data_IF_403243962949
#
_entry.id   IF_403243962949
#
_cell.length_a   1.000
_cell.length_b   1.000
_cell.length_c   1.000
_cell.angle_alpha   90.00
_cell.angle_beta   90.00
_cell.angle_gamma   90.00
#
_symmetry.space_group_name_H-M   'P 1'
#
loop_
_entity.id
_entity.type
_entity.pdbx_description
1 polymer ?
#
# COMPACT_ATOMS: atom_id res chain seq x y z
N UNK A 1 -6.89 -7.09 -8.01
CA UNK A 1 -7.32 -8.03 -7.11
C UNK A 1 -6.55 -9.43 -6.99
N UNK A 2 -5.95 -9.61 -6.57
CA UNK A 2 -5.42 -11.24 -6.57
C UNK A 2 -6.20 -12.37 -5.83
N UNK A 3 -6.68 -13.32 -6.50
CA UNK A 3 -7.30 -14.05 -6.37
C UNK A 3 -7.22 -15.27 -5.37
N UNK A 4 -6.17 -14.74 -4.33
CA UNK A 4 -5.20 -15.06 -2.43
C UNK A 4 -6.49 -14.38 -1.59
N UNK A 5 -6.39 -12.82 -1.85
CA UNK A 5 -7.38 -12.43 -1.27
C UNK A 5 -8.83 -12.89 -0.85
N UNK A 6 -9.14 -13.02 -2.05
CA UNK A 6 -10.87 -13.87 -2.09
C UNK A 6 -10.61 -15.31 -1.84
N UNK A 7 -9.60 -15.96 -1.97
CA UNK A 7 -9.89 -17.29 -1.65
C UNK A 7 -9.55 -17.25 -0.09
N UNK A 8 -8.59 -16.63 0.92
CA UNK A 8 -8.32 -16.54 2.46
C UNK A 8 -9.32 -15.79 3.05
N UNK A 9 -9.96 -15.03 2.44
CA UNK A 9 -11.17 -14.29 3.28
C UNK A 9 -12.34 -15.45 2.94
N UNK A 10 -12.27 -16.09 1.73
CA UNK A 10 -13.60 -17.51 1.67
C UNK A 10 -13.05 -18.20 2.61
N UNK A 11 -11.92 -19.14 2.90
CA UNK A 11 -10.96 -19.97 3.96
C UNK A 11 -11.57 -19.27 5.23
N UNK A 12 -11.32 -18.22 5.66
CA UNK A 12 -11.60 -17.76 6.88
C UNK A 12 -12.75 -17.38 7.15
N UNK A 13 -13.70 -17.10 6.15
CA UNK A 13 -14.94 -16.87 6.61
C UNK A 13 -15.90 -18.44 6.68
N UNK A 14 -15.53 -19.42 5.76
CA UNK A 14 -15.92 -20.46 5.79
C UNK A 14 -17.19 -21.14 6.87
N UNK A 15 -16.18 -21.51 7.77
CA UNK A 15 -17.06 -21.91 9.45
C UNK A 15 -17.71 -21.19 10.19
N UNK A 16 -18.10 -19.82 9.28
CA UNK A 16 -18.45 -18.86 10.27
C UNK A 16 -19.86 -18.66 9.84
N UNK A 17 -20.15 -18.70 8.00
CA UNK A 17 -21.52 -18.48 7.63
C UNK A 17 -22.44 -19.67 6.65
N UNK A 18 -23.47 -19.74 6.90
CA UNK A 18 -24.22 -20.50 6.31
C UNK A 18 -24.34 -20.31 5.05
N UNK A 19 -24.42 -21.63 4.11
CA UNK A 19 -24.00 -21.45 2.41
C UNK A 19 -24.41 -20.74 1.80
N UNK A 20 -25.84 -20.25 1.92
CA UNK A 20 -26.23 -19.21 1.40
C UNK A 20 -25.66 -17.67 0.76
N UNK A 21 -25.27 -17.63 2.47
CA UNK A 21 -24.03 -16.54 3.02
C UNK A 21 -23.06 -16.23 1.97
N UNK A 22 -22.83 -17.42 1.74
CA UNK A 22 -21.34 -17.18 1.49
C UNK A 22 -21.42 -16.71 -0.16
N UNK A 23 -22.36 -17.11 -1.27
CA UNK A 23 -22.43 -16.81 -2.42
C UNK A 23 -23.15 -14.82 -1.96
N UNK A 24 -23.65 -14.38 -1.70
CA UNK A 24 -23.74 -13.09 -1.17
C UNK A 24 -22.60 -11.91 -1.26
N UNK A 25 -21.87 -13.09 -0.07
CA UNK A 25 -20.70 -12.23 0.45
C UNK A 25 -19.35 -12.29 -0.90
N UNK A 26 -19.75 -13.22 -1.62
CA UNK A 26 -18.58 -13.33 -2.95
C UNK A 26 -18.98 -12.78 -4.01
N UNK A 27 -20.16 -12.40 -4.19
CA UNK A 27 -20.97 -11.30 -4.95
C UNK A 27 -20.54 -9.88 -4.36
N UNK A 28 -20.80 -9.65 -3.62
CA UNK A 28 -20.52 -8.24 -2.70
C UNK A 28 -18.55 -7.96 -2.76
N UNK A 29 -17.97 -9.12 -2.62
CA UNK A 29 -16.35 -9.11 -2.87
C UNK A 29 -16.00 -8.99 -3.66
N UNK A 30 -16.91 -9.44 -4.81
CA UNK A 30 -16.66 -9.15 -6.77
C UNK A 30 -16.53 -7.96 -6.80
N UNK A 31 -17.74 -7.48 -6.63
CA UNK A 31 -18.30 -5.98 -6.78
C UNK A 31 -17.65 -5.36 -6.84
N UNK A 32 -17.07 -5.05 -5.19
CA UNK A 32 -16.50 -4.40 -4.17
C UNK A 32 -14.79 -4.31 -4.45
N UNK A 33 -14.26 -5.07 -5.95
CA UNK A 33 -12.70 -5.39 -5.90
C UNK A 33 -12.23 -4.73 -5.74
N UNK A 34 -12.38 -3.31 -6.27
CA UNK A 34 -11.42 -2.05 -6.03
C UNK A 34 -11.48 -0.81 -4.80
N UNK A 35 -12.49 -1.37 -4.05
CA UNK A 35 -12.26 -1.24 -2.69
C UNK A 35 -11.44 -1.82 -1.64
N UNK A 36 -10.64 -2.95 -2.28
CA UNK A 36 -9.92 -3.25 -1.42
C UNK A 36 -8.24 -2.52 -1.92
N UNK A 37 -7.53 -2.89 -0.74
CA UNK A 37 -5.64 -2.74 -1.52
C UNK A 37 -4.92 -3.63 -1.98
N UNK A 38 -4.52 -3.42 -3.05
CA UNK A 38 -4.09 -4.69 -4.50
C UNK A 38 -2.77 -4.23 -4.11
N UNK A 39 -1.59 -5.46 -4.76
CA UNK A 39 -0.57 -4.96 -4.66
C UNK A 39 -0.44 -4.72 -5.88
N UNK A 40 -0.90 -4.20 -6.37
CA UNK A 40 -0.80 -3.69 -8.17
C UNK A 40 -1.33 -2.49 -8.47
N UNK A 41 -2.16 -1.83 -7.08
CA UNK A 41 -2.38 0.10 -7.32
C UNK A 41 -2.05 0.53 -6.12
N UNK A 42 -1.80 1.50 -6.40
CA UNK A 42 -1.15 2.65 -5.49
C UNK A 42 -1.58 2.91 -4.89
N UNK A 43 -1.58 2.72 -2.70
CA UNK A 43 -2.17 3.00 -1.92
C UNK A 43 -1.68 4.55 -2.09
N UNK A 44 -3.56 5.45 -2.08
CA UNK A 44 -2.79 6.83 -1.95
C UNK A 44 -3.04 7.87 -2.77
N UNK A 45 -2.67 7.02 -4.33
CA UNK A 45 -3.03 8.07 -5.44
C UNK A 45 -4.42 9.17 -6.10
N UNK A 46 -4.36 9.40 -5.06
CA UNK A 46 -6.19 10.29 -5.22
C UNK A 46 -5.72 11.44 -6.14
N UNK A 47 -6.02 11.17 -7.72
CA UNK A 47 -6.24 12.24 -8.32
C UNK A 47 -6.87 13.32 -8.37
N UNK A 48 -5.83 14.72 -8.03
CA UNK A 48 -6.81 15.82 -7.45
C UNK A 48 -6.18 16.54 -5.79
N UNK A 49 -5.23 15.12 -5.01
CA UNK A 49 -5.29 15.13 -3.42
C UNK A 49 -3.74 15.59 -3.95
N UNK A 50 -2.85 16.35 -4.26
CA UNK A 50 -1.90 16.65 -4.62
C UNK A 50 -1.08 18.05 -3.53
N UNK A 51 -0.64 17.70 -2.75
CA UNK A 51 -0.21 18.71 -1.49
C UNK A 51 0.95 19.36 -2.45
N UNK A 52 0.52 20.44 -2.15
CA UNK A 52 1.62 21.78 -2.58
C UNK A 52 2.50 22.28 -1.12
N UNK A 53 3.91 22.08 -0.96
CA UNK A 53 4.43 22.02 -0.27
C UNK A 53 5.31 23.33 -0.21
N UNK A 54 4.74 24.31 0.46
CA UNK A 54 5.78 25.57 0.02
C UNK A 54 6.13 26.07 1.00
N UNK A 55 7.56 26.34 1.72
CA UNK A 55 7.94 26.90 2.53
C UNK A 55 8.14 28.28 2.82
N UNK A 56 7.70 28.81 3.91
CA UNK A 56 7.19 30.50 3.49
C UNK A 56 8.67 31.40 4.23
N UNK A 57 9.96 30.40 4.13
CA UNK A 57 11.00 30.60 4.18
C UNK A 57 12.07 30.45 3.04
N UNK A 58 13.09 31.22 3.17
CA UNK A 58 14.56 30.46 1.91
C UNK A 58 14.94 28.95 3.02
N UNK A 59 15.45 28.61 2.14
CA UNK A 59 16.66 27.14 2.88
C UNK A 59 17.32 27.76 3.67
N UNK A 60 17.34 27.74 4.65
CA UNK A 60 18.12 27.76 6.11
C UNK A 60 19.57 27.18 5.74
N UNK A 61 19.50 26.28 4.80
CA UNK A 61 21.08 25.99 4.56
C UNK A 61 21.21 25.58 2.49
N UNK A 62 22.32 25.94 2.55
CA UNK A 62 23.17 25.73 1.16
C UNK A 62 22.78 24.28 0.89
N UNK A 63 22.28 23.48 -0.24
CA UNK A 63 22.30 22.43 -0.34
C UNK A 63 23.32 20.96 -0.15
N UNK A 64 24.14 22.10 -0.27
CA UNK A 64 25.71 21.26 -0.11
C UNK A 64 25.87 20.92 1.64
N UNK A 65 25.41 21.66 2.42
CA UNK A 65 25.45 21.53 3.58
C UNK A 65 24.23 20.33 3.85
N UNK A 66 23.82 19.81 3.16
CA UNK A 66 23.08 18.49 3.79
C UNK A 66 23.62 17.69 3.69
N UNK A 67 23.54 16.85 5.24
CA UNK A 67 24.37 15.79 5.53
C UNK A 67 24.15 14.53 4.48
N UNK A 68 24.85 13.40 3.88
CA UNK A 68 24.57 12.91 3.24
C UNK A 68 23.40 11.72 4.44
N UNK A 69 22.83 11.13 3.83
CA UNK A 69 21.48 9.61 4.32
C UNK A 69 22.76 8.92 5.12
N UNK A 70 22.48 9.02 6.83
CA UNK A 70 23.35 7.78 7.48
C UNK A 70 23.16 6.51 6.82
N UNK A 71 24.79 6.04 6.90
CA UNK A 71 24.82 4.65 6.11
C UNK A 71 23.94 3.67 6.88
N UNK A 72 23.14 2.50 5.73
CA UNK A 72 22.35 1.75 6.56
C UNK A 72 23.30 0.70 6.76
N UNK A 73 23.08 -0.13 8.04
CA UNK A 73 23.97 -1.13 7.87
C UNK A 73 23.30 -2.37 7.10
N UNK A 74 24.35 -3.52 6.55
CA UNK A 74 23.95 -4.38 5.67
C UNK A 74 22.19 -5.03 5.44
N UNK A 75 22.20 -5.80 6.55
CA UNK A 75 21.01 -6.23 6.78
C UNK A 75 19.58 -5.27 6.39
N UNK A 76 19.65 -3.94 7.06
CA UNK A 76 18.84 -2.95 6.67
C UNK A 76 19.10 -2.32 5.32
N UNK A 77 20.01 -2.55 4.69
CA UNK A 77 19.97 -2.24 2.97
C UNK A 77 19.39 -3.37 2.01
N UNK A 78 19.57 -4.39 2.40
CA UNK A 78 19.18 -6.01 1.72
C UNK A 78 17.47 -5.69 2.06
N UNK A 79 16.73 -5.62 3.27
CA UNK A 79 15.36 -5.29 3.65
C UNK A 79 14.78 -3.90 2.77
N UNK A 80 15.53 -3.11 2.74
CA UNK A 80 14.79 -1.73 1.98
C UNK A 80 14.97 -1.93 0.21
N UNK A 81 16.34 -2.95 -0.14
CA UNK A 81 16.39 -2.99 -1.77
C UNK A 81 15.29 -3.69 -2.30
N UNK A 82 14.78 -4.61 -1.51
CA UNK A 82 13.14 -5.07 -2.03
C UNK A 82 12.01 -4.18 -2.40
N UNK A 83 12.11 -2.98 -1.50
CA UNK A 83 10.78 -2.51 -1.17
C UNK A 83 11.24 -0.72 -2.27
N UNK A 84 12.65 -0.82 -2.45
CA UNK A 84 12.58 0.53 -3.30
C UNK A 84 13.46 -0.01 -4.78
N UNK A 85 12.29 0.17 -5.87
CA UNK A 85 12.96 -0.20 -7.35
C UNK A 85 14.10 1.29 -7.27
N UNK A 86 14.64 1.11 -7.61
CA UNK A 86 16.09 2.40 -8.06
C UNK A 86 15.87 2.39 -9.77
#
# INVERSE_FOLDING_TARGET
MNLWIINLLKHKLTHHYHPKMRHDLSDVLYTYKNAFASDNEPLGAIKGHEVDITLNIDRTYHPVLRRPAFPASHRAREALEKHIQV
#
